data_IF_037708514026
#
_entry.id   IF_037708514026
#
_cell.length_a   1.000
_cell.length_b   1.000
_cell.length_c   1.000
_cell.angle_alpha   90.00
_cell.angle_beta   90.00
_cell.angle_gamma   90.00
#
_symmetry.space_group_name_H-M   'P 1'
#
loop_
_entity.id
_entity.type
_entity.pdbx_description
1 polymer ?
#
# COMPACT_ATOMS: atom_id res chain seq x y z
N UNK A 1 -10.56 7.82 1.17
CA UNK A 1 -9.76 8.28 2.22
C UNK A 1 -10.23 7.17 3.38
N UNK A 2 -8.91 6.60 3.76
CA UNK A 2 -8.69 5.36 4.62
C UNK A 2 -8.10 6.21 5.81
N UNK A 3 -8.67 5.95 7.07
CA UNK A 3 -7.93 6.83 8.12
C UNK A 3 -7.16 6.15 9.13
N UNK A 4 -6.56 4.99 8.63
CA UNK A 4 -5.44 4.01 8.74
C UNK A 4 -4.33 4.61 8.00
N UNK A 5 -4.19 4.97 7.49
CA UNK A 5 -3.66 5.72 5.98
C UNK A 5 -3.41 6.90 6.22
N UNK A 6 -2.05 7.46 6.45
CA UNK A 6 -1.79 8.90 6.23
C UNK A 6 -0.20 8.96 5.35
N UNK A 7 -0.40 9.91 4.29
CA UNK A 7 0.17 10.21 2.97
C UNK A 7 1.20 10.98 3.53
N UNK A 8 2.74 10.55 3.52
CA UNK A 8 3.68 11.33 4.26
C UNK A 8 4.30 12.12 2.96
N UNK A 9 4.25 11.85 1.99
CA UNK A 9 4.86 12.49 0.89
C UNK A 9 4.58 11.86 -0.28
N UNK A 10 4.39 12.35 -1.22
CA UNK A 10 4.39 12.25 -2.81
C UNK A 10 5.63 12.61 -3.58
N UNK A 11 6.41 11.82 -4.09
CA UNK A 11 7.11 12.32 -5.06
C UNK A 11 6.97 11.56 -7.10
N UNK A 12 7.51 12.24 -7.67
CA UNK A 12 7.47 11.67 -9.12
C UNK A 12 6.87 10.06 -9.36
N UNK A 13 7.35 9.49 -8.82
CA UNK A 13 6.99 7.95 -9.34
C UNK A 13 7.28 7.12 -7.71
N UNK A 14 6.94 8.10 -6.62
CA UNK A 14 6.97 7.32 -5.37
C UNK A 14 5.97 7.86 -4.46
N UNK A 15 5.18 7.24 -3.57
CA UNK A 15 4.64 7.78 -2.30
C UNK A 15 4.83 6.87 -1.11
N UNK A 16 5.09 8.23 -0.26
CA UNK A 16 5.35 7.30 1.21
C UNK A 16 3.77 7.36 1.94
N UNK A 17 3.60 5.79 2.55
CA UNK A 17 2.78 5.91 3.39
C UNK A 17 3.12 6.03 5.00
N UNK A 18 2.41 5.80 5.79
CA UNK A 18 2.62 5.99 7.40
C UNK A 18 1.59 4.99 7.79
N UNK A 19 1.77 3.96 8.64
CA UNK A 19 0.48 3.06 8.95
C UNK A 19 0.93 3.34 10.22
N UNK A 20 -0.49 2.61 11.43
CA UNK A 20 -0.27 3.04 13.04
C UNK A 20 0.79 2.29 13.32
N UNK A 21 0.87 0.65 13.14
CA UNK A 21 2.15 0.22 13.69
C UNK A 21 2.94 -0.64 12.80
N UNK A 22 4.06 -1.29 12.74
CA UNK A 22 4.49 -1.58 12.20
C UNK A 22 4.32 -3.53 11.90
N UNK A 23 3.41 -3.61 12.80
CA UNK A 23 2.85 -5.06 12.55
C UNK A 23 1.23 -5.14 11.40
N UNK A 24 0.52 -4.13 11.35
CA UNK A 24 -0.12 -4.15 10.69
C UNK A 24 0.48 -3.93 9.04
N UNK A 25 1.59 -2.82 9.02
CA UNK A 25 2.02 -2.87 7.63
C UNK A 25 2.39 -4.49 6.81
N UNK A 26 3.24 -5.18 8.21
CA UNK A 26 3.06 -6.58 7.73
C UNK A 26 2.02 -7.91 7.51
N UNK A 27 1.14 -7.48 8.11
CA UNK A 27 -0.49 -7.74 7.95
C UNK A 27 -0.61 -7.59 6.77
N UNK A 28 -0.75 -5.92 6.45
CA UNK A 28 -1.08 -5.54 5.03
C UNK A 28 -0.69 -6.27 3.68
N UNK A 29 1.26 -6.76 4.55
CA UNK A 29 1.98 -6.82 2.96
C UNK A 29 1.67 -8.71 2.77
N UNK A 30 0.98 -9.42 3.60
CA UNK A 30 0.89 -10.88 3.66
C UNK A 30 -0.59 -10.78 2.96
N UNK A 31 -1.22 -9.83 3.17
CA UNK A 31 -2.54 -9.91 2.64
C UNK A 31 -2.57 -9.50 1.05
N UNK A 32 -2.24 -8.57 0.98
CA UNK A 32 -1.63 -7.84 -0.16
C UNK A 32 -1.39 -9.04 -1.32
N UNK A 33 0.14 -9.66 -0.68
CA UNK A 33 0.54 -10.71 -1.38
C UNK A 33 -0.42 -11.85 -1.89
N UNK A 34 -1.67 -12.56 -0.86
CA UNK A 34 -2.47 -13.07 -1.39
C UNK A 34 -3.34 -12.51 -2.51
N UNK A 35 -3.58 -11.57 -2.68
CA UNK A 35 -4.66 -10.75 -4.15
C UNK A 35 -2.80 -10.65 -5.12
N UNK A 36 -2.27 -11.02 -5.04
CA UNK A 36 -0.68 -11.23 -6.19
C UNK A 36 0.20 -9.47 -5.86
N UNK A 37 -0.38 -8.87 -5.26
CA UNK A 37 0.21 -7.04 -4.66
C UNK A 37 1.32 -7.44 -3.75
N UNK A 38 2.81 -7.51 -4.48
CA UNK A 38 4.21 -7.60 -3.18
C UNK A 38 4.47 -5.82 -3.37
N UNK A 39 4.44 -6.43 -1.80
CA UNK A 39 5.00 -5.01 -0.69
C UNK A 39 5.83 -5.13 0.35
N UNK A 40 6.82 -4.27 0.47
CA UNK A 40 7.55 -4.17 1.98
C UNK A 40 6.72 -4.01 2.60
N UNK A 41 6.47 -4.52 3.35
CA UNK A 41 5.85 -4.19 5.24
C UNK A 41 6.44 -3.27 6.08
N UNK A 42 5.75 -2.64 6.73
CA UNK A 42 6.23 -1.61 7.62
C UNK A 42 5.96 -0.42 8.23
N UNK A 43 5.82 0.18 9.27
CA UNK A 43 5.29 1.60 9.79
C UNK A 43 5.37 2.30 8.90
N UNK A 44 6.29 2.68 7.88
CA UNK A 44 6.27 3.45 6.83
C UNK A 44 6.73 2.29 5.60
N UNK A 45 6.36 3.02 4.64
CA UNK A 45 6.32 2.30 3.47
C UNK A 45 6.42 3.20 1.93
N UNK A 46 7.28 2.59 1.11
CA UNK A 46 7.31 3.75 0.13
C UNK A 46 6.83 2.38 -0.82
N UNK A 47 6.02 2.99 -1.78
CA UNK A 47 5.59 2.54 -2.95
C UNK A 47 6.06 3.28 -4.01
N UNK A 48 6.11 2.20 -5.50
CA UNK A 48 7.21 2.78 -6.52
C UNK A 48 6.33 2.56 -7.40
N UNK A 49 5.99 3.38 -8.69
CA UNK A 49 5.38 3.32 -9.58
C UNK A 49 6.60 2.67 -10.76
N UNK A 50 6.84 2.07 -11.74
CA UNK A 50 7.70 1.82 -12.82
C UNK A 50 6.55 1.65 -14.22
N UNK A 51 7.51 1.61 -15.02
CA UNK A 51 7.11 1.51 -16.75
C UNK A 51 5.98 0.26 -16.88
N UNK A 52 6.22 -0.94 -16.16
CA UNK A 52 5.24 -1.93 -15.93
C UNK A 52 4.26 -1.92 -14.69
N UNK A 53 3.77 -0.69 -14.14
CA UNK A 53 2.74 -0.64 -13.82
C UNK A 53 1.91 0.35 -14.13
N UNK A 54 0.40 -0.39 -14.92
CA UNK A 54 -0.33 0.44 -15.22
C UNK A 54 -1.77 0.96 -14.48
N UNK A 55 -2.45 1.69 -14.35
CA UNK A 55 -3.68 1.85 -14.08
C UNK A 55 -4.72 1.01 -13.57
N UNK A 56 -4.87 -0.51 -14.42
CA UNK A 56 -5.60 -1.45 -13.31
C UNK A 56 -4.80 -1.78 -12.51
N UNK A 57 -3.16 -2.16 -12.56
CA UNK A 57 -2.57 -2.18 -11.74
C UNK A 57 -2.52 -1.54 -10.17
N UNK A 58 -2.66 -0.01 -10.22
CA UNK A 58 -2.99 0.98 -9.42
C UNK A 58 -4.67 0.75 -8.83
N UNK A 59 -5.50 0.37 -9.38
CA UNK A 59 -6.64 0.20 -8.73
C UNK A 59 -6.85 -0.43 -8.52
N UNK A 60 -5.93 -2.13 -8.59
CA UNK A 60 -6.03 -3.56 -7.72
C UNK A 60 -5.39 -3.05 -6.27
N UNK A 61 -3.90 -2.49 -6.59
CA UNK A 61 -3.20 -1.99 -4.93
C UNK A 61 -3.97 -0.95 -4.28
N UNK A 62 -5.24 -0.10 -4.37
CA UNK A 62 -6.12 0.77 -4.15
C UNK A 62 -7.31 -0.45 -3.53
N UNK A 63 -7.80 -1.35 -4.15
CA UNK A 63 -9.01 -2.23 -3.85
C UNK A 63 -8.34 -3.04 -2.59
N UNK A 64 -6.94 -3.35 -2.81
CA UNK A 64 -6.15 -4.53 -1.33
C UNK A 64 -6.15 -3.17 0.01
N UNK A 65 -6.23 -2.50 -0.25
CA UNK A 65 -5.73 -1.21 0.58
C UNK A 65 -7.30 -1.08 1.25
N UNK A 66 -8.14 -1.05 0.36
CA UNK A 66 -10.06 -0.86 0.78
C UNK A 66 -10.26 -2.13 1.62
N UNK A 67 -10.27 -3.04 1.15
CA UNK A 67 -10.25 -4.71 1.56
C UNK A 67 -9.81 -4.19 3.11
N UNK A 68 -8.40 -4.55 3.27
CA UNK A 68 -7.64 -4.81 4.61
C UNK A 68 -8.06 -3.93 5.60
N UNK A 69 -8.61 -2.33 5.52
CA UNK A 69 -8.77 -1.52 6.61
C UNK A 69 -10.44 -1.50 6.26
N UNK A 70 -11.02 -2.12 5.54
CA UNK A 70 -12.41 -2.19 5.91
C UNK A 70 -13.33 -3.16 6.24
N UNK A 71 -12.62 -4.50 7.04
CA UNK A 71 -12.52 -5.54 8.25
C UNK A 71 -12.12 -4.92 9.27
#
# INVERSE_FOLDING_TARGET
KIDQIDVLSNQTNMVFIGLPSREMGEQFADSAAEQGVKVIGGQRMRLVTHLDIDEEDIAKVIASFRAFFAA
#
